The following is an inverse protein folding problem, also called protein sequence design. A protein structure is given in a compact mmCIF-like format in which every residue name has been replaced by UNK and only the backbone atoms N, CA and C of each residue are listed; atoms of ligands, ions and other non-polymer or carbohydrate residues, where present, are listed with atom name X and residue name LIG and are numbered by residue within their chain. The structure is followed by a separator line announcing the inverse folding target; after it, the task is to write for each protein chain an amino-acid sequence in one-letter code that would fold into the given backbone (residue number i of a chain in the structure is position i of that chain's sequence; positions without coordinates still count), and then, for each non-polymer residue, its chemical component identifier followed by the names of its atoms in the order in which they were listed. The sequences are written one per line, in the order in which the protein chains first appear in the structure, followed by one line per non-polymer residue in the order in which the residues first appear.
data_IF_464501351942
#
_entry.id   IF_464501351942
#
_cell.length_a   1.000
_cell.length_b   1.000
_cell.length_c   1.000
_cell.angle_alpha   90.00
_cell.angle_beta   90.00
_cell.angle_gamma   90.00
#
_symmetry.space_group_name_H-M   'P 1'
#
loop_
_entity.id
_entity.type
_entity.pdbx_description
1 polymer ?
#
# COMPACT_ATOMS: atom_id res chain seq x y z
N UNK A 1 10.76 -15.74 -7.11
CA UNK A 1 11.10 -14.40 -7.00
C UNK A 1 12.38 -14.63 -6.06
N UNK A 2 13.35 -14.68 -6.31
CA UNK A 2 14.60 -14.24 -5.50
C UNK A 2 14.49 -14.09 -4.52
N UNK A 3 13.61 -12.64 -4.18
CA UNK A 3 13.14 -11.64 -2.78
C UNK A 3 11.98 -11.74 -2.90
N UNK A 4 11.09 -11.93 -1.94
CA UNK A 4 9.91 -11.35 -1.65
C UNK A 4 10.19 -9.73 -0.79
N UNK A 5 10.09 -8.59 -1.72
CA UNK A 5 9.98 -8.10 -0.52
C UNK A 5 9.04 -6.35 -1.48
N UNK A 6 8.21 -5.73 -0.80
CA UNK A 6 7.19 -4.45 -1.04
C UNK A 6 8.39 -3.63 -2.21
N UNK A 7 9.24 -3.24 -1.53
CA UNK A 7 10.71 -1.86 -1.47
C UNK A 7 11.36 -2.61 -2.81
N UNK A 8 11.06 -2.32 -3.49
CA UNK A 8 12.96 -2.02 -4.51
C UNK A 8 14.11 -2.10 -4.09
N UNK A 9 15.07 -2.28 -5.38
CA UNK A 9 16.90 -2.09 -4.88
C UNK A 9 17.42 -1.31 -4.28
N UNK A 10 16.39 0.18 -4.35
CA UNK A 10 16.97 1.17 -3.05
C UNK A 10 15.89 1.09 -2.13
N UNK A 11 15.22 0.42 -1.49
CA UNK A 11 14.23 0.50 -0.60
C UNK A 11 13.24 1.45 -0.33
N UNK A 12 12.41 1.45 -1.88
CA UNK A 12 11.87 2.27 -2.20
C UNK A 12 10.33 1.58 -2.71
N UNK A 13 9.14 2.13 -1.59
CA UNK A 13 8.04 1.76 -1.52
C UNK A 13 7.18 2.54 -3.09
N UNK A 14 7.48 1.62 -3.84
CA UNK A 14 7.29 2.41 -5.20
C UNK A 14 5.66 3.08 -5.32
N UNK A 15 4.76 2.73 -4.23
CA UNK A 15 3.47 3.15 -4.49
C UNK A 15 3.02 4.76 -3.29
N UNK A 16 4.70 4.88 -2.93
CA UNK A 16 5.23 5.98 -2.18
C UNK A 16 5.89 7.14 -2.98
N UNK A 17 5.75 6.52 -4.05
CA UNK A 17 7.01 7.42 -4.93
C UNK A 17 6.54 8.11 -6.40
N UNK A 18 4.97 8.45 -6.54
CA UNK A 18 4.46 9.07 -7.44
C UNK A 18 4.20 10.62 -6.63
N UNK A 19 5.24 10.95 -6.61
CA UNK A 19 4.98 12.51 -6.64
C UNK A 19 5.01 13.58 -7.73
N UNK A 20 4.32 14.18 -7.72
CA UNK A 20 3.98 15.27 -8.95
C UNK A 20 5.05 16.23 -9.49
N UNK A 21 5.33 16.80 -7.88
CA UNK A 21 6.44 17.92 -7.83
C UNK A 21 7.60 17.41 -6.95
N UNK A 22 8.45 16.82 -7.40
CA UNK A 22 9.89 16.54 -6.68
C UNK A 22 10.61 17.81 -5.92
N UNK A 23 10.59 18.80 -6.79
CA UNK A 23 11.18 20.21 -6.59
C UNK A 23 10.41 20.93 -5.38
N UNK A 24 9.38 20.86 -5.24
CA UNK A 24 8.62 21.45 -4.28
C UNK A 24 8.09 20.25 -3.23
N UNK A 25 8.36 19.07 -3.29
CA UNK A 25 7.89 18.65 -2.22
C UNK A 25 8.36 18.81 -1.14
N UNK A 26 7.90 18.48 0.18
CA UNK A 26 7.97 18.60 1.54
C UNK A 26 8.72 16.70 2.00
N UNK A 27 9.72 16.92 1.94
CA UNK A 27 10.72 15.51 2.41
C UNK A 27 10.65 14.97 3.99
N UNK A 28 9.76 16.35 4.65
CA UNK A 28 9.50 16.01 6.05
C UNK A 28 8.20 15.98 6.44
N UNK A 29 7.24 15.66 5.26
CA UNK A 29 6.17 15.63 5.69
C UNK A 29 5.42 15.14 6.43
N UNK A 30 5.98 13.40 6.64
CA UNK A 30 5.35 12.91 8.07
C UNK A 30 6.13 13.58 9.03
N UNK A 31 5.57 14.08 9.90
CA UNK A 31 5.95 14.60 11.36
C UNK A 31 6.19 13.28 12.18
N UNK A 32 5.11 12.72 11.68
CA UNK A 32 4.91 11.59 13.12
C UNK A 32 5.94 10.10 13.00
N UNK A 33 6.31 10.05 11.74
CA UNK A 33 7.62 8.40 11.75
C UNK A 33 8.97 9.17 12.28
N UNK A 34 9.67 9.98 12.47
CA UNK A 34 10.70 10.04 13.53
C UNK A 34 10.28 10.03 14.91
N UNK A 35 9.02 10.42 15.47
CA UNK A 35 8.83 9.98 16.88
C UNK A 35 8.35 8.57 17.36
N UNK A 36 8.03 7.59 16.28
CA UNK A 36 8.17 5.74 16.24
C UNK A 36 9.37 5.40 15.54
N UNK A 37 10.41 6.21 14.79
CA UNK A 37 11.63 5.36 13.97
C UNK A 37 11.78 4.24 14.63
N UNK A 38 12.60 4.41 15.57
CA UNK A 38 12.87 3.48 16.81
C UNK A 38 12.40 2.01 16.75
N UNK A 39 10.88 1.61 16.83
CA UNK A 39 10.17 0.96 17.00
C UNK A 39 9.76 0.33 15.49
N UNK A 40 9.61 1.34 14.22
CA UNK A 40 9.45 0.65 12.81
C UNK A 40 10.42 0.38 12.05
N UNK A 41 11.53 0.87 12.70
CA UNK A 41 13.19 0.93 12.27
C UNK A 41 14.15 0.34 12.91
N UNK A 42 14.27 -1.24 14.14
CA UNK A 42 14.77 -1.04 14.66
C UNK A 42 16.28 -1.88 14.23
N UNK A 43 17.32 -1.05 14.33
CA UNK A 43 18.92 -1.50 13.98
C UNK A 43 19.49 -2.50 14.99
N UNK A 44 19.01 -3.64 14.78
CA UNK A 44 19.81 -4.35 15.49
C UNK A 44 19.25 -6.09 14.74
N UNK A 45 19.99 -7.31 14.80
CA UNK A 45 19.62 -8.32 14.14
C UNK A 45 18.00 -9.15 14.96
N UNK A 46 17.24 -9.99 14.21
CA UNK A 46 16.34 -10.87 15.16
C UNK A 46 17.14 -12.08 15.90
N UNK A 47 17.09 -12.19 17.05
CA UNK A 47 17.47 -13.28 17.75
C UNK A 47 16.69 -14.73 17.54
N UNK A 48 16.46 -15.22 18.33
CA UNK A 48 15.22 -16.08 19.06
C UNK A 48 14.06 -16.01 18.44
N UNK A 49 12.98 -16.70 17.56
CA UNK A 49 11.77 -15.95 17.21
C UNK A 49 10.58 -16.17 18.38
N UNK A 50 10.96 -16.76 19.71
CA UNK A 50 10.08 -16.81 20.54
C UNK A 50 10.55 -15.44 21.63
N UNK A 51 11.59 -15.17 21.51
CA UNK A 51 11.83 -14.20 22.57
C UNK A 51 11.74 -12.82 21.67
N UNK A 52 12.04 -12.73 20.10
CA UNK A 52 11.28 -11.45 19.38
C UNK A 52 10.28 -11.19 19.21
N UNK A 53 9.13 -12.27 19.24
CA UNK A 53 7.80 -12.28 19.48
C UNK A 53 7.04 -11.25 20.73
N UNK A 54 7.99 -11.81 22.13
CA UNK A 54 7.56 -11.13 22.89
C UNK A 54 7.88 -9.83 22.89
N UNK A 55 9.32 -9.47 22.68
CA UNK A 55 9.98 -8.40 22.45
C UNK A 55 8.87 -7.06 21.56
N UNK A 56 8.46 -7.73 20.65
CA UNK A 56 7.64 -6.96 19.43
C UNK A 56 6.48 -6.47 20.27
N UNK A 57 5.67 -7.04 21.04
CA UNK A 57 4.69 -7.15 21.51
C UNK A 57 4.54 -5.80 22.89
N UNK A 58 6.06 -6.02 23.43
CA UNK A 58 5.91 -5.44 24.80
C UNK A 58 6.36 -4.02 24.29
N UNK A 59 7.41 -3.79 23.29
CA UNK A 59 7.59 -2.57 22.11
C UNK A 59 6.16 -2.19 21.82
N UNK A 60 5.46 -2.67 21.21
CA UNK A 60 4.21 -1.90 20.89
C UNK A 60 2.87 -1.18 21.98
N UNK A 61 3.29 -2.10 23.08
CA UNK A 61 2.37 -1.51 23.85
C UNK A 61 2.87 -0.72 24.75
N UNK A 62 4.31 -0.42 24.55
CA UNK A 62 5.18 0.79 25.45
C UNK A 62 5.07 1.94 24.38
N UNK A 63 4.66 1.98 23.08
CA UNK A 63 4.81 2.84 21.59
C UNK A 63 3.25 3.32 22.31
N UNK A 64 2.15 2.53 21.92
CA UNK A 64 0.69 2.73 22.20
C UNK A 64 0.16 3.15 23.45
N UNK A 65 0.75 3.28 24.44
CA UNK A 65 1.18 4.12 25.86
C UNK A 65 1.82 5.53 25.61
N UNK A 66 3.13 5.20 25.39
CA UNK A 66 3.60 6.41 25.36
C UNK A 66 2.72 7.29 24.30
N UNK A 67 2.58 6.67 23.07
CA UNK A 67 2.30 7.89 22.23
C UNK A 67 1.24 8.12 22.04
N UNK A 68 0.60 6.40 21.69
CA UNK A 68 -1.06 6.62 21.33
C UNK A 68 -0.86 5.73 19.93
N UNK A 69 -1.83 4.75 19.84
CA UNK A 69 -1.75 3.61 18.92
C UNK A 69 -2.32 4.04 17.39
N UNK A 70 -2.88 5.25 17.48
CA UNK A 70 -3.53 6.23 16.17
C UNK A 70 -2.32 6.30 16.05
N UNK A 71 -1.05 7.52 16.45
CA UNK A 71 0.18 7.65 15.77
C UNK A 71 1.10 6.40 14.64
N UNK A 72 1.56 5.68 15.63
CA UNK A 72 1.98 4.32 14.83
C UNK A 72 1.06 4.00 13.74
N UNK A 73 -0.38 3.90 13.34
CA UNK A 73 -0.86 3.56 12.50
C UNK A 73 -0.73 5.26 11.51
N UNK A 74 -0.70 6.27 11.75
CA UNK A 74 -0.62 7.39 10.88
C UNK A 74 0.69 7.30 10.10
N UNK A 75 1.90 7.25 11.34
CA UNK A 75 3.53 6.96 10.54
C UNK A 75 3.26 6.08 9.61
N UNK A 76 2.82 5.24 9.55
CA UNK A 76 3.01 3.69 8.67
C UNK A 76 2.56 4.49 6.85
N UNK A 77 0.36 5.02 7.40
CA UNK A 77 -0.22 5.10 6.29
C UNK A 77 0.40 6.09 5.73
N UNK A 78 1.10 7.10 5.58
CA UNK A 78 1.40 8.59 5.32
C UNK A 78 2.57 8.55 4.35
N UNK A 79 3.57 7.18 4.25
CA UNK A 79 4.56 7.09 4.02
C UNK A 79 5.86 8.21 4.98
N UNK A 80 7.13 7.74 4.15
CA UNK A 80 8.01 8.70 4.53
C UNK A 80 9.17 8.81 4.08
N UNK A 81 9.93 9.88 4.05
CA UNK A 81 10.61 10.53 2.51
C UNK A 81 12.49 10.86 3.36
N UNK A 82 12.41 10.88 4.24
CA UNK A 82 13.66 10.92 5.35
C UNK A 82 14.61 9.45 5.49
N UNK A 83 14.07 8.62 5.77
CA UNK A 83 14.78 7.14 6.62
C UNK A 83 14.85 5.75 4.83
N UNK A 84 16.22 6.38 5.00
CA UNK A 84 16.00 5.48 3.17
C UNK A 84 16.07 3.49 3.84
N UNK A 85 16.49 3.22 5.31
CA UNK A 85 16.28 2.13 5.37
C UNK A 85 15.53 1.41 6.20
N UNK A 86 14.19 2.64 6.12
CA UNK A 86 12.64 2.55 7.13
C UNK A 86 11.63 1.69 6.06
N UNK A 87 10.47 1.61 6.76
CA UNK A 87 9.69 1.02 6.38
C UNK A 87 8.52 2.42 5.63
N UNK A 88 7.43 1.62 4.53
CA UNK A 88 7.34 2.90 3.83
C UNK A 88 7.69 3.98 3.04
N UNK A 89 9.41 3.88 2.94
CA UNK A 89 10.62 5.09 2.26
C UNK A 89 9.91 5.06 0.77
N UNK A 90 9.44 6.53 0.87
CA UNK A 90 9.04 6.98 -0.80
C UNK A 90 10.07 7.10 -1.50
N UNK A 91 11.22 7.60 -1.38
CA UNK A 91 12.60 7.91 -2.33
C UNK A 91 13.03 9.44 -1.91
N UNK A 92 13.59 10.18 -2.84
CA UNK A 92 13.44 11.84 -2.96
C UNK A 92 13.51 11.91 -4.48
N UNK A 93 13.24 11.20 -5.57
CA UNK A 93 13.33 10.98 -6.61
C UNK A 93 12.68 9.83 -7.29
N UNK A 94 12.24 10.16 -8.70
CA UNK A 94 11.63 8.97 -9.53
C UNK A 94 12.53 7.89 -9.35
N UNK A 95 11.70 6.75 -9.19
CA UNK A 95 12.58 5.34 -9.35
C UNK A 95 12.33 5.11 -10.53
N UNK A 96 13.24 4.59 -11.32
CA UNK A 96 12.87 4.05 -12.95
C UNK A 96 11.76 3.25 -12.61
N UNK A 97 11.27 2.50 -12.36
CA UNK A 97 9.83 2.05 -12.53
C UNK A 97 8.77 3.06 -12.49
N UNK A 98 8.57 4.01 -11.50
CA UNK A 98 7.95 5.37 -11.47
C UNK A 98 7.76 6.09 -12.85
N UNK A 99 8.92 6.42 -13.04
CA UNK A 99 9.51 7.14 -14.04
C UNK A 99 8.77 6.48 -15.33
N UNK A 100 8.81 4.98 -15.66
CA UNK A 100 8.58 4.68 -16.97
C UNK A 100 6.86 4.56 -16.72
N UNK A 101 6.46 4.61 -15.79
CA UNK A 101 4.37 4.22 -15.25
C UNK A 101 4.12 5.78 -15.27
N UNK A 102 5.04 6.23 -14.84
CA UNK A 102 4.42 8.39 -15.31
C UNK A 102 4.59 8.32 -16.90
N UNK A 103 5.30 7.86 -17.42
CA UNK A 103 5.34 8.23 -19.16
C UNK A 103 4.48 7.33 -19.61
N UNK A 104 3.89 6.05 -19.33
CA UNK A 104 2.88 5.62 -19.59
C UNK A 104 1.55 6.71 -19.22
N UNK A 105 1.26 7.28 -18.00
CA UNK A 105 -0.02 7.88 -18.16
C UNK A 105 0.00 8.79 -18.74
N UNK A 106 1.22 9.28 -19.27
CA UNK A 106 1.00 10.67 -20.31
C UNK A 106 0.74 10.45 -21.32
N UNK A 107 1.50 8.88 -21.94
CA UNK A 107 1.16 8.39 -23.37
C UNK A 107 -0.58 8.38 -23.48
N UNK A 108 -1.03 7.88 -21.94
CA UNK A 108 -2.57 7.66 -22.08
C UNK A 108 -3.30 8.86 -22.21
N UNK A 109 -2.77 9.98 -21.67
CA UNK A 109 -3.36 11.06 -21.82
C UNK A 109 -3.01 12.07 -22.89
N UNK A 110 -1.80 12.03 -23.45
CA UNK A 110 -2.20 12.16 -25.26
C UNK A 110 -2.70 10.96 -26.07
N UNK A 111 -2.91 9.98 -25.62
CA UNK A 111 -3.52 9.52 -26.50
C UNK A 111 -5.13 9.50 -27.72
N UNK A 112 -5.87 8.83 -28.56
CA UNK A 112 -6.77 9.27 -29.43
C UNK A 112 -8.17 9.07 -28.24
N UNK A 113 -7.62 7.96 -27.60
CA UNK A 113 -9.19 6.88 -26.66
C UNK A 113 -9.72 8.24 -25.80
N UNK A 114 -10.23 8.44 -25.69
CA UNK A 114 -11.74 9.34 -24.76
C UNK A 114 -11.50 8.90 -23.33
N UNK A 115 -11.65 7.51 -23.10
CA UNK A 115 -12.30 6.77 -21.96
C UNK A 115 -10.52 6.12 -21.54
N UNK A 116 -10.24 6.23 -20.49
CA UNK A 116 -9.34 5.82 -19.81
C UNK A 116 -9.47 4.90 -18.61
N UNK A 117 -9.33 3.61 -18.36
CA UNK A 117 -9.13 2.72 -16.81
C UNK A 117 -7.99 2.61 -16.65
N UNK A 118 -7.75 2.93 -15.25
CA UNK A 118 -6.13 2.28 -14.57
C UNK A 118 -6.90 1.16 -13.40
N UNK A 119 -6.58 0.26 -13.27
CA UNK A 119 -6.64 -0.17 -12.04
C UNK A 119 -5.19 -0.92 -11.43
N UNK A 120 -4.80 -0.37 -10.67
CA UNK A 120 -3.67 -0.79 -9.37
C UNK A 120 -4.19 -2.24 -8.75
N UNK A 121 -3.46 -3.13 -8.42
CA UNK A 121 -3.49 -3.99 -8.16
C UNK A 121 -3.33 -4.60 -7.03
N UNK A 122 -3.48 -4.68 -5.67
CA UNK A 122 -2.98 -4.62 -4.50
C UNK A 122 -3.17 -5.89 -3.79
N UNK A 123 -2.96 -6.31 -2.99
CA UNK A 123 -2.90 -7.39 -1.90
C UNK A 123 -2.20 -7.02 -0.35
N UNK A 124 -3.16 -7.33 0.93
CA UNK A 124 -2.81 -6.89 2.13
C UNK A 124 -3.32 -6.43 3.21
N UNK A 125 -4.15 -5.80 2.47
CA UNK A 125 -5.34 -4.65 3.41
C UNK A 125 -6.79 -5.26 3.25
N UNK A 126 -7.56 -5.70 4.45
CA UNK A 126 -8.82 -5.58 3.90
C UNK A 126 -9.42 -7.24 4.35
N UNK A 127 -10.84 -7.30 4.86
CA UNK A 127 -11.25 -9.04 4.79
C UNK A 127 -10.65 -10.16 3.94
N UNK A 128 -10.17 -10.84 5.10
CA UNK A 128 -10.22 -12.23 4.18
C UNK A 128 -10.54 -12.32 3.58
N UNK A 129 -10.00 -13.22 2.29
CA UNK A 129 -11.07 -13.58 1.20
C UNK A 129 -12.28 -12.53 0.34
N UNK A 130 -11.80 -11.59 0.61
CA UNK A 130 -12.72 -10.67 -0.19
C UNK A 130 -11.55 -9.69 -0.85
N UNK A 131 -11.90 -9.01 -1.87
CA UNK A 131 -11.71 -7.72 -2.77
C UNK A 131 -12.20 -6.65 -2.14
N UNK A 132 -11.32 -5.57 -1.93
CA UNK A 132 -12.17 -4.09 -1.81
C UNK A 132 -11.61 -3.56 -3.16
N UNK A 133 -12.89 -2.41 -3.67
CA UNK A 133 -12.28 -1.33 -4.64
C UNK A 133 -12.41 -0.05 -3.98
N UNK A 134 -10.97 0.52 -3.73
CA UNK A 134 -11.00 1.79 -3.21
C UNK A 134 -10.69 2.63 -3.72
N UNK A 135 -11.66 3.39 -4.46
CA UNK A 135 -11.69 4.47 -5.31
C UNK A 135 -10.74 5.71 -4.31
N UNK A 136 -10.08 6.49 -5.01
CA UNK A 136 -9.57 7.52 -5.23
C UNK A 136 -10.84 8.92 -4.65
N UNK A 137 -9.76 9.61 -4.16
CA UNK A 137 -10.33 10.86 -3.63
C UNK A 137 -10.75 11.99 -4.55
N UNK A 138 -10.40 11.83 -5.31
CA UNK A 138 -10.74 12.64 -7.16
C UNK A 138 -11.76 11.77 -7.34
N UNK A 139 -11.84 10.40 -7.33
CA UNK A 139 -13.13 9.78 -7.56
C UNK A 139 -14.53 10.93 -7.32
N UNK A 140 -15.44 11.05 -8.71
CA UNK A 140 -16.63 11.51 -8.55
C UNK A 140 -17.47 10.77 -7.89
N UNK A 141 -17.71 9.33 -8.12
CA UNK A 141 -18.98 8.68 -8.26
C UNK A 141 -18.47 8.50 -6.29
N UNK A 142 -19.82 8.41 -5.67
CA UNK A 142 -19.93 7.67 -4.23
C UNK A 142 -20.21 6.43 -4.18
N UNK A 143 -19.78 6.15 -2.99
CA UNK A 143 -19.85 4.87 -2.58
C UNK A 143 -20.93 3.95 -2.78
N UNK A 144 -22.21 4.36 -2.76
CA UNK A 144 -23.39 3.46 -3.34
C UNK A 144 -23.43 3.76 -4.85
N UNK A 145 -23.08 4.90 -5.35
CA UNK A 145 -23.01 5.11 -7.02
C UNK A 145 -22.18 3.70 -7.49
N UNK A 146 -20.85 3.34 -7.13
CA UNK A 146 -19.87 2.50 -7.69
C UNK A 146 -20.30 1.20 -7.33
N UNK A 147 -20.92 0.73 -6.29
CA UNK A 147 -21.83 -0.42 -5.68
C UNK A 147 -22.76 -0.65 -7.09
N UNK A 148 -23.56 0.30 -6.90
CA UNK A 148 -24.65 0.23 -7.96
C UNK A 148 -23.79 -0.29 -9.48
N UNK A 149 -23.30 0.34 -10.45
CA UNK A 149 -22.79 0.65 -11.39
C UNK A 149 -21.82 -0.31 -11.84
N UNK A 150 -20.95 -1.26 -10.69
CA UNK A 150 -20.62 -2.02 -10.84
C UNK A 150 -20.70 -3.12 -10.34
N UNK A 151 -22.17 -3.61 -9.78
CA UNK A 151 -22.87 -4.54 -9.10
C UNK A 151 -21.45 -5.51 -8.31
N UNK A 152 -20.66 -4.44 -7.83
CA UNK A 152 -19.78 -5.25 -6.21
C UNK A 152 -20.52 -4.59 -5.35
N UNK A 153 -19.90 -5.28 -4.19
CA UNK A 153 -20.91 -4.59 -2.84
C UNK A 153 -19.74 -4.18 -1.78
N UNK A 154 -18.33 -4.89 -2.22
CA UNK A 154 -17.41 -4.13 -1.17
C UNK A 154 -16.05 -2.88 -1.91
N UNK A 155 -17.16 -1.84 -1.80
CA UNK A 155 -16.89 -0.44 -2.36
C UNK A 155 -16.09 0.34 -1.50
N UNK A 156 -15.21 0.98 -1.27
CA UNK A 156 -14.61 1.99 -0.09
C UNK A 156 -14.43 3.24 -0.67
N UNK A 157 -14.97 4.37 -0.35
CA UNK A 157 -15.06 5.45 -1.06
C UNK A 157 -14.35 6.43 0.08
N UNK A 158 -12.88 7.10 -0.23
CA UNK A 158 -12.46 7.58 1.06
C UNK A 158 -13.02 9.22 0.33
N UNK A 159 -13.44 10.05 1.73
CA UNK A 159 -13.70 11.06 1.93
C UNK A 159 -12.39 11.95 2.69
N UNK A 160 -11.36 13.19 1.94
CA UNK A 160 -10.85 13.99 2.40
C UNK A 160 -10.32 13.76 4.08
N UNK A 161 -11.35 13.83 5.14
CA UNK A 161 -11.29 14.03 6.35
C UNK A 161 -11.31 12.56 6.95
N UNK A 162 -11.58 11.22 6.13
CA UNK A 162 -11.72 10.23 6.98
C UNK A 162 -10.38 8.93 6.95
N UNK A 163 -9.87 9.66 5.70
CA UNK A 163 -8.70 8.53 5.59
C UNK A 163 -7.25 9.49 5.21
N UNK A 164 -5.98 8.89 6.09
CA UNK A 164 -4.61 9.08 6.10
C UNK A 164 -4.17 8.99 4.58
N UNK A 165 -4.77 10.63 3.92
CA UNK A 165 -4.18 10.64 2.31
C UNK A 165 -2.69 9.71 2.32
N UNK A 166 -2.76 9.22 1.61
CA UNK A 166 -1.50 8.25 1.34
C UNK A 166 -0.88 9.04 0.12
N UNK A 167 0.58 9.43 0.65
CA UNK A 167 1.20 10.29 -0.18
C UNK A 167 1.96 9.47 -1.18
N UNK A 168 2.13 9.80 -2.53
CA UNK A 168 2.66 9.47 -3.38
C UNK A 168 2.15 8.14 -3.90
N UNK A 169 0.62 8.09 -3.64
CA UNK A 169 -0.11 6.63 -4.31
C UNK A 169 -0.52 6.55 -5.82
N UNK A 170 -0.70 5.66 -6.49
CA UNK A 170 -0.25 5.72 -8.23
C UNK A 170 -1.89 6.09 -8.45
N UNK A 171 -2.93 5.97 -8.02
CA UNK A 171 -3.90 5.99 -8.67
C UNK A 171 -4.63 7.88 -8.61
N UNK A 172 -4.10 8.42 -7.16
CA UNK A 172 -4.28 10.00 -7.07
C UNK A 172 -3.15 10.37 -7.86
N UNK A 173 -1.79 9.94 -7.81
CA UNK A 173 -1.09 10.21 -8.70
C UNK A 173 -1.69 10.74 -10.41
N UNK A 174 -2.80 9.70 -10.97
CA UNK A 174 -2.89 10.02 -12.34
C UNK A 174 -4.02 10.66 -12.55
N UNK A 175 -5.59 11.04 -11.47
CA UNK A 175 -5.77 12.16 -11.47
C UNK A 175 -5.39 13.64 -11.06
N UNK A 176 -4.51 13.22 -10.38
CA UNK A 176 -3.54 14.72 -10.34
C UNK A 176 -2.99 15.49 -11.31
N UNK A 177 -2.14 13.88 -12.47
CA UNK A 177 -1.64 14.36 -13.44
C UNK A 177 -2.72 14.79 -14.58
N UNK A 178 -3.70 14.05 -14.96
CA UNK A 178 -4.77 14.17 -15.53
C UNK A 178 -5.78 16.04 -15.42
N UNK A 179 -5.41 16.31 -13.97
CA UNK A 179 -5.77 17.60 -13.79
C UNK A 179 -5.16 18.58 -14.15
N UNK A 180 -3.69 18.45 -13.71
CA UNK A 180 -2.48 19.24 -13.82
C UNK A 180 -2.27 19.52 -15.50
N UNK A 181 -2.86 18.47 -16.74
CA UNK A 181 -3.25 18.58 -18.15
C UNK A 181 -4.12 19.04 -18.46
N UNK A 182 -5.19 20.11 -17.88
CA UNK A 182 -6.54 20.39 -18.05
C UNK A 182 -6.78 19.31 -19.25
N UNK A 183 -7.09 18.27 -19.30
CA UNK A 183 -7.65 17.18 -19.89
C UNK A 183 -8.88 17.23 -19.57
N UNK A 184 -10.05 16.81 -21.11
CA UNK A 184 -10.96 16.47 -21.30
C UNK A 184 -11.55 15.13 -21.29
N UNK A 185 -10.68 14.01 -20.97
CA UNK A 185 -10.35 12.99 -21.40
C UNK A 185 -11.41 11.90 -19.95
N UNK A 186 -12.40 11.64 -20.05
CA UNK A 186 -12.76 10.43 -19.15
C UNK A 186 -11.67 9.65 -18.72
N UNK A 187 -11.13 9.81 -16.95
CA UNK A 187 -10.48 8.72 -16.40
C UNK A 187 -11.27 8.24 -14.85
N UNK A 188 -11.05 7.32 -15.05
CA UNK A 188 -10.87 6.07 -13.83
C UNK A 188 -9.92 5.48 -13.59
N UNK A 189 -9.49 5.70 -11.90
CA UNK A 189 -8.50 4.70 -11.63
C UNK A 189 -8.74 4.42 -10.26
N UNK A 190 -8.23 3.51 -9.74
CA UNK A 190 -9.00 2.84 -8.84
C UNK A 190 -8.07 1.88 -8.01
N UNK A 191 -7.79 1.84 -7.14
CA UNK A 191 -7.22 0.17 -6.73
C UNK A 191 -8.31 -0.57 -6.09
N UNK A 192 -7.90 -2.10 -6.75
CA UNK A 192 -8.25 -4.01 -6.57
C UNK A 192 -7.27 -3.95 -5.23
N UNK A 193 -7.68 -4.35 -3.62
CA UNK A 193 -7.24 -4.79 -2.92
C UNK A 193 -7.98 -6.09 -1.97
N UNK A 194 -6.85 -6.71 -2.56
CA UNK A 194 -7.02 -8.38 -2.04
C UNK A 194 -6.82 -8.56 -0.39
N UNK A 195 -7.61 -8.56 0.30
CA UNK A 195 -7.65 -9.17 1.66
C UNK A 195 -6.90 -10.27 1.72
N UNK A 196 -5.88 -10.50 2.63
CA UNK A 196 -4.87 -11.81 3.38
C UNK A 196 -4.97 -11.91 4.48
N UNK A 197 -4.87 -11.25 5.59
CA UNK A 197 -5.02 -11.58 6.78
C UNK A 197 -6.08 -11.78 7.56
N UNK A 198 -6.97 -10.45 7.34
CA UNK A 198 -7.97 -9.75 7.89
C UNK A 198 -7.90 -8.15 8.21
N UNK A 199 -9.06 -7.84 8.34
CA UNK A 199 -9.18 -6.12 8.61
C UNK A 199 -9.40 -6.01 10.37
N UNK A 200 -9.38 -7.27 10.96
CA UNK A 200 -9.40 -6.97 12.50
C UNK A 200 -8.15 -6.33 13.25
N UNK A 201 -8.36 -5.49 14.62
CA UNK A 201 -6.82 -5.07 15.10
C UNK A 201 -5.72 -5.98 15.11
N UNK A 202 -5.76 -7.24 15.76
CA UNK A 202 -4.81 -7.89 15.51
C UNK A 202 -4.34 -8.59 14.10
N UNK A 203 -5.02 -8.41 13.50
CA UNK A 203 -4.31 -8.66 11.58
C UNK A 203 -3.76 -7.62 11.34
N UNK A 204 -4.37 -6.64 11.46
CA UNK A 204 -3.14 -5.08 11.56
C UNK A 204 -2.45 -4.58 12.52
N UNK A 205 -2.01 -5.43 13.73
CA UNK A 205 -0.40 -5.79 14.23
C UNK A 205 0.36 -6.88 13.82
N UNK A 206 -0.37 -8.03 12.84
CA UNK A 206 0.39 -8.74 12.32
C UNK A 206 0.71 -8.18 11.11
N UNK A 207 0.25 -7.51 10.45
CA UNK A 207 0.53 -6.99 8.70
C UNK A 207 1.70 -6.03 9.56
N UNK A 208 1.42 -5.28 10.33
CA UNK A 208 2.75 -4.47 10.83
C UNK A 208 3.92 -5.04 11.37
N UNK A 209 4.06 -5.60 12.14
CA UNK A 209 4.88 -7.05 12.56
C UNK A 209 5.59 -7.20 11.52
N UNK A 210 4.62 -7.93 10.56
CA UNK A 210 6.06 -9.00 9.31
C UNK A 210 6.53 -7.63 8.42
N UNK A 211 5.57 -6.70 7.96
CA UNK A 211 6.26 -5.59 7.82
C UNK A 211 7.33 -5.06 8.14
N UNK A 212 7.82 -4.87 9.33
CA UNK A 212 8.98 -4.45 10.16
C UNK A 212 9.97 -5.77 10.18
N UNK A 213 9.39 -6.91 10.44
CA UNK A 213 10.63 -7.63 10.35
C UNK A 213 11.04 -7.63 9.17
N UNK A 214 10.55 -7.99 8.13
CA UNK A 214 10.89 -8.26 6.50
C UNK A 214 11.98 -6.88 6.77
N UNK A 215 11.35 -5.60 6.86
CA UNK A 215 12.64 -4.82 7.05
C UNK A 215 14.13 -4.90 7.36
N UNK A 216 13.48 -5.10 8.78
CA UNK A 216 14.37 -5.37 9.62
C UNK A 216 15.80 -6.50 9.58
N UNK A 217 15.44 -7.66 8.95
CA UNK A 217 16.15 -8.36 8.41
C UNK A 217 16.52 -8.39 7.42
N UNK A 218 16.14 -7.55 6.25
CA UNK A 218 16.79 -6.66 5.21
C UNK A 218 18.23 -6.52 5.76
N UNK A 219 18.23 -5.43 6.54
CA UNK A 219 19.08 -4.86 6.68
C UNK A 219 20.25 -5.10 7.96
N UNK A 220 19.22 -6.29 8.85
CA UNK A 220 20.44 -6.48 9.72
C UNK A 220 20.30 -8.43 9.83
N UNK A 221 19.96 -8.81 8.79
CA UNK A 221 20.13 -10.38 8.42
C UNK A 221 20.06 -11.16 9.83
N UNK A 222 19.51 -12.18 10.41
CA UNK A 222 19.64 -12.49 11.61
C UNK A 222 20.42 -14.19 10.92
N UNK A 223 21.35 -14.47 12.10
CA UNK A 223 22.43 -15.17 11.70
C UNK A 223 21.60 -16.82 12.14
N UNK A 224 20.13 -16.67 12.75
CA UNK A 224 19.17 -18.03 13.10
C UNK A 224 18.34 -18.63 11.41
N UNK A 225 18.27 -19.66 10.92
CA UNK A 225 17.85 -19.83 10.11
C UNK A 225 16.24 -20.32 10.30
N UNK A 226 16.01 -20.28 11.47
CA UNK A 226 14.53 -20.49 11.60
C UNK A 226 13.65 -19.71 11.78
N UNK A 227 14.57 -18.10 12.22
CA UNK A 227 13.94 -17.11 12.29
C UNK A 227 13.94 -16.36 11.39
N UNK A 228 15.20 -16.64 9.91
CA UNK A 228 14.80 -16.39 9.18
C UNK A 228 13.66 -16.96 8.04
N UNK A 229 13.86 -18.05 8.17
CA UNK A 229 12.66 -18.77 7.13
C UNK A 229 10.86 -17.84 7.84
N UNK A 230 10.75 -17.87 9.31
CA UNK A 230 9.47 -17.54 9.87
C UNK A 230 9.18 -16.17 9.37
N UNK A 231 10.30 -15.21 9.23
CA UNK A 231 10.18 -13.85 8.44
C UNK A 231 9.94 -13.93 7.21
N UNK A 232 9.97 -14.39 6.47
CA UNK A 232 10.28 -14.94 5.15
C UNK A 232 8.68 -15.27 4.90
N UNK A 233 8.23 -15.95 5.41
CA UNK A 233 6.96 -16.82 5.08
C UNK A 233 5.47 -16.18 5.73
N UNK A 234 5.59 -15.53 6.91
CA UNK A 234 5.27 -14.25 7.48
C UNK A 234 4.95 -13.75 6.51
N UNK A 235 6.02 -13.20 6.02
CA UNK A 235 6.10 -11.45 5.15
C UNK A 235 5.27 -12.49 3.96
N UNK A 236 5.71 -13.70 3.39
CA UNK A 236 4.94 -13.88 1.73
C UNK A 236 3.51 -14.03 2.29
N UNK A 237 3.03 -14.95 3.35
CA UNK A 237 1.67 -14.90 3.67
C UNK A 237 0.64 -13.69 3.88
N UNK A 238 1.42 -12.26 4.21
CA UNK A 238 1.06 -11.17 3.87
C UNK A 238 0.19 -10.51 2.97
N UNK A 239 1.10 -10.79 1.79
CA UNK A 239 0.58 -10.41 0.43
C UNK A 239 0.15 -11.55 -0.49
N UNK A 240 0.70 -12.86 -0.69
CA UNK A 240 0.48 -13.97 -1.61
C UNK A 240 -0.19 -15.38 -0.70
N UNK A 241 -0.91 -15.23 -0.01
CA UNK A 241 -1.67 -16.39 1.23
C UNK A 241 -1.13 -17.55 0.05
N UNK A 242 -0.76 -19.05 0.84
CA UNK A 242 -0.97 -19.82 0.20
C UNK A 242 -1.79 -21.07 0.14
N UNK A 243 -2.61 -20.41 0.55
CA UNK A 243 -3.81 -20.69 0.25
C UNK A 243 -4.81 -21.13 -1.08
N UNK A 244 -5.23 -22.24 -1.40
CA UNK A 244 -5.53 -22.09 -2.56
C UNK A 244 -6.96 -21.48 -2.70
N UNK A 245 -8.03 -21.71 -1.63
CA UNK A 245 -9.34 -21.10 -1.69
C UNK A 245 -8.83 -19.67 -2.13
N UNK A 246 -7.80 -19.13 -0.99
CA UNK A 246 -7.73 -17.56 -1.70
C UNK A 246 -7.37 -17.03 -2.81
N UNK A 247 -6.79 -18.05 -3.61
CA UNK A 247 -6.02 -17.66 -4.82
C UNK A 247 -7.35 -17.81 -5.71
N UNK A 248 -8.27 -18.63 -5.83
CA UNK A 248 -9.28 -19.09 -6.38
C UNK A 248 -10.70 -17.49 -6.17
N UNK A 249 -10.46 -17.44 -5.21
CA UNK A 249 -11.64 -16.60 -4.34
C UNK A 249 -11.00 -14.81 -5.20
N UNK A 250 -9.42 -14.90 -4.85
CA UNK A 250 -8.91 -13.50 -5.81
C UNK A 250 -9.35 -13.62 -7.13
N UNK A 251 -9.16 -14.23 -8.24
CA UNK A 251 -9.68 -14.67 -9.44
C UNK A 251 -11.18 -14.14 -9.95
N UNK A 252 -12.19 -14.95 -9.03
CA UNK A 252 -13.46 -14.37 -8.72
C UNK A 252 -14.02 -13.64 -8.65
N UNK A 253 -13.50 -12.47 -7.59
CA UNK A 253 -13.57 -11.39 -7.08
C UNK A 253 -13.43 -10.31 -8.55
N UNK A 254 -11.95 -10.72 -8.84
CA UNK A 254 -11.43 -9.82 -9.99
C UNK A 254 -12.40 -9.56 -11.36
N UNK A 255 -12.59 -10.94 -11.36
CA UNK A 255 -13.54 -11.22 -12.42
C UNK A 255 -15.03 -10.25 -12.31
N UNK A 256 -15.47 -10.40 -11.50
CA UNK A 256 -16.87 -9.64 -11.48
C UNK A 256 -16.75 -8.37 -11.13
N UNK A 257 -16.00 -7.65 -10.37
CA UNK A 257 -15.32 -6.15 -9.92
C UNK A 257 -15.29 -5.48 -11.52
N UNK A 258 -13.90 -6.53 -12.61
CA UNK A 258 -13.81 -5.94 -13.83
C UNK A 258 -14.81 -5.57 -14.67
N UNK A 259 -15.45 -6.79 -14.98
CA UNK A 259 -16.46 -6.68 -15.70
C UNK A 259 -17.38 -5.70 -15.42
N UNK A 260 -18.17 -5.58 -14.20
CA UNK A 260 -19.16 -4.47 -14.04
C UNK A 260 -17.99 -2.99 -14.21
N UNK A 261 -16.92 -3.05 -13.76
CA UNK A 261 -16.38 -1.34 -14.00
C UNK A 261 -16.15 -1.28 -15.59
N UNK A 262 -15.52 -2.60 -16.77
CA UNK A 262 -16.17 -2.69 -17.95
C UNK A 262 -17.06 -2.03 -18.67
N UNK A 263 -18.41 -2.56 -17.98
CA UNK A 263 -19.85 -2.33 -18.76
C UNK A 263 -19.95 -0.90 -18.14
N UNK A 264 -19.42 -0.26 -16.54
CA UNK A 264 -20.37 0.96 -16.77
C UNK A 264 -19.24 2.12 -16.98
N UNK A 265 -17.90 1.72 -17.61
CA UNK A 265 -17.12 2.84 -18.11
C UNK A 265 -16.82 3.17 -19.38
N UNK A 266 -17.51 2.11 -20.24
CA UNK A 266 -17.31 1.70 -21.50
C UNK A 266 -18.54 2.24 -22.51
N UNK A 267 -19.86 1.93 -21.59
CA UNK A 267 -21.14 1.90 -21.86
C UNK A 267 -21.14 3.46 -22.52
#
# INVERSE_FOLDING_TARGET
MKYMRRYNENNVDLNRNFILDWDNFDLTSNKIYPEVKDFLQPENKIGNALWHEVGFYASLVKEAITKGADKVSDALLSGQYEYSQGVYYGGTGDEASTAYLKGVFNDCLESKYENIIHIDIHSGYGPRYNMVIFNSVYETMTEAETTTAFGYDNVISFDSESFYATTGDTTDYFYRLAESKNTDKTLFSTCFEFGTLGDGFLDSILSLKYTVDENRNHWYPTENSTSAEIVFENYKELFYPTEAQWREKTIEDFSVAMTGVLSAKLS
#
